data_IF_792915480687
#
_entry.id   IF_792915480687
#
_cell.length_a   1.000
_cell.length_b   1.000
_cell.length_c   1.000
_cell.angle_alpha   90.00
_cell.angle_beta   90.00
_cell.angle_gamma   90.00
#
_symmetry.space_group_name_H-M   'P 1'
#
loop_
_entity.id
_entity.type
_entity.pdbx_description
1 polymer ?
#
# COMPACT_ATOMS: atom_id res chain seq x y z
N UNK A 1 34.46 55.49 -12.21
CA UNK A 1 36.22 54.76 -12.29
C UNK A 1 36.37 53.97 -10.87
N UNK A 2 35.83 52.89 -10.57
CA UNK A 2 36.17 51.56 -9.92
C UNK A 2 35.64 50.53 -10.23
N UNK A 3 36.65 49.62 -10.73
CA UNK A 3 35.89 48.15 -11.20
C UNK A 3 36.17 46.94 -10.37
N UNK A 4 35.34 46.24 -9.68
CA UNK A 4 35.47 44.92 -8.84
C UNK A 4 34.16 44.17 -9.87
N UNK A 5 34.56 43.20 -10.25
CA UNK A 5 35.32 42.01 -10.21
C UNK A 5 34.08 40.31 -10.10
N UNK A 6 34.37 40.10 -11.03
CA UNK A 6 33.00 38.73 -10.86
C UNK A 6 32.75 37.66 -9.78
N UNK A 7 31.98 37.54 -9.48
CA UNK A 7 31.79 36.56 -8.62
C UNK A 7 31.62 35.31 -8.36
N UNK A 8 32.02 34.50 -8.20
CA UNK A 8 32.12 33.01 -8.92
C UNK A 8 31.51 31.94 -8.87
N UNK A 9 30.64 31.13 -9.40
CA UNK A 9 29.80 30.31 -9.37
C UNK A 9 30.09 28.98 -8.34
N UNK A 10 29.58 28.64 -7.22
CA UNK A 10 30.39 27.27 -6.87
C UNK A 10 29.38 25.99 -7.40
N UNK A 11 29.87 25.42 -7.96
CA UNK A 11 28.88 23.98 -8.47
C UNK A 11 29.32 23.08 -7.46
N UNK A 12 28.43 22.34 -6.53
CA UNK A 12 28.22 21.33 -6.15
C UNK A 12 27.98 20.27 -6.80
N UNK A 13 29.38 19.04 -6.55
CA UNK A 13 29.23 18.05 -7.08
C UNK A 13 28.70 17.29 -7.03
N UNK A 14 27.55 16.39 -7.79
CA UNK A 14 26.74 15.29 -7.44
C UNK A 14 27.54 14.00 -6.65
N UNK A 15 26.75 13.28 -5.93
CA UNK A 15 27.70 12.22 -5.45
C UNK A 15 27.90 10.86 -6.20
N UNK A 16 29.29 10.32 -6.91
CA UNK A 16 29.00 8.95 -7.21
C UNK A 16 29.25 8.30 -6.41
N UNK A 17 28.05 7.49 -6.39
CA UNK A 17 28.05 5.71 -5.88
C UNK A 17 28.96 4.88 -6.58
N UNK A 18 29.77 4.50 -5.52
CA UNK A 18 30.77 3.36 -6.32
C UNK A 18 30.55 2.27 -5.31
N UNK A 19 30.38 1.30 -5.71
CA UNK A 19 29.88 -0.57 -5.11
C UNK A 19 31.64 -0.83 -5.22
N UNK A 20 31.86 -1.15 -3.44
CA UNK A 20 32.63 -2.10 -3.79
C UNK A 20 32.80 -3.39 -4.08
N UNK A 21 33.79 -4.14 -4.50
CA UNK A 21 33.70 -5.56 -5.06
C UNK A 21 33.83 -6.46 -4.28
N UNK A 22 32.70 -7.63 -4.52
CA UNK A 22 32.96 -8.86 -3.67
C UNK A 22 34.66 -9.41 -3.64
N UNK A 23 34.66 -10.22 -2.52
CA UNK A 23 35.57 -10.74 -1.70
C UNK A 23 34.54 -12.39 -2.22
N UNK A 24 35.18 -13.26 -3.06
CA UNK A 24 35.65 -14.74 -3.19
C UNK A 24 34.97 -15.48 -1.69
N UNK A 25 33.67 -16.28 -2.70
CA UNK A 25 33.81 -17.93 -2.52
C UNK A 25 34.31 -18.28 -1.43
N UNK A 26 33.16 -18.57 -0.84
CA UNK A 26 33.48 -20.26 0.31
C UNK A 26 31.98 -21.47 0.02
N UNK A 27 32.65 -22.49 -0.50
CA UNK A 27 31.64 -23.28 -0.79
C UNK A 27 30.56 -24.29 0.11
N UNK A 28 29.44 -24.50 0.19
CA UNK A 28 28.91 -25.09 0.81
C UNK A 28 28.71 -26.79 1.46
N UNK A 29 28.79 -27.00 2.72
CA UNK A 29 29.47 -28.18 3.00
C UNK A 29 27.91 -29.26 3.03
N UNK A 30 27.72 -30.00 2.82
CA UNK A 30 26.86 -30.74 2.76
C UNK A 30 27.08 -31.96 4.15
N UNK A 31 26.08 -32.49 5.36
CA UNK A 31 25.80 -33.57 6.25
C UNK A 31 25.72 -34.53 4.82
N UNK A 32 25.98 -35.93 6.05
CA UNK A 32 26.40 -37.21 5.28
C UNK A 32 24.88 -38.05 5.25
N UNK A 33 25.30 -38.90 4.48
CA UNK A 33 24.55 -40.09 4.18
C UNK A 33 23.72 -41.17 5.10
N UNK A 34 23.02 -42.07 4.91
CA UNK A 34 23.70 -43.64 4.57
C UNK A 34 23.18 -44.42 3.73
N UNK A 35 24.65 -44.88 3.08
CA UNK A 35 24.60 -46.27 2.62
C UNK A 35 23.55 -47.14 2.16
N UNK A 36 23.98 -47.88 1.04
CA UNK A 36 24.24 -49.07 0.95
C UNK A 36 25.05 -49.15 -0.60
N UNK A 37 25.77 -49.95 -0.26
CA UNK A 37 26.65 -50.75 -1.39
C UNK A 37 26.03 -51.73 -2.37
N UNK A 38 26.41 -51.55 -3.53
CA UNK A 38 27.56 -52.25 -4.38
C UNK A 38 27.51 -52.46 -5.89
N UNK A 39 28.65 -52.52 -6.21
CA UNK A 39 29.34 -53.31 -7.82
C UNK A 39 29.15 -53.47 -8.72
N UNK A 40 29.53 -53.34 -9.84
CA UNK A 40 29.71 -54.07 -11.14
C UNK A 40 29.22 -53.58 -12.22
N UNK A 41 29.42 -53.42 -13.52
CA UNK A 41 30.78 -53.49 -13.85
C UNK A 41 30.59 -53.12 -15.69
N UNK A 42 31.37 -52.54 -16.56
CA UNK A 42 31.31 -52.93 -17.87
C UNK A 42 30.40 -52.07 -18.66
N UNK A 43 30.79 -50.89 -19.71
CA UNK A 43 31.81 -50.99 -20.73
C UNK A 43 31.02 -51.90 -22.09
N UNK A 44 30.06 -51.47 -22.93
CA UNK A 44 30.61 -51.49 -24.59
C UNK A 44 30.03 -50.53 -25.54
N UNK A 45 31.06 -50.68 -26.31
CA UNK A 45 30.83 -49.30 -27.56
C UNK A 45 29.44 -49.25 -28.42
N UNK A 46 29.76 -48.61 -29.10
CA UNK A 46 29.23 -48.40 -31.09
C UNK A 46 27.98 -47.53 -31.26
N UNK A 47 28.59 -46.31 -32.13
CA UNK A 47 27.89 -46.19 -32.95
C UNK A 47 27.46 -46.88 -34.72
N UNK A 48 27.02 -46.11 -35.46
CA UNK A 48 25.42 -46.05 -35.73
C UNK A 48 24.66 -46.43 -36.44
N UNK A 49 23.41 -45.67 -36.88
CA UNK A 49 22.76 -45.88 -38.23
C UNK A 49 21.61 -44.77 -38.51
N UNK A 50 21.58 -43.87 -39.83
CA UNK A 50 20.88 -43.28 -40.02
C UNK A 50 19.49 -43.57 -40.68
N UNK A 51 18.53 -43.08 -40.64
CA UNK A 51 17.03 -43.42 -41.87
C UNK A 51 16.61 -42.49 -41.29
N UNK A 52 16.35 -42.02 -42.22
CA UNK A 52 15.15 -40.69 -42.95
C UNK A 52 14.09 -41.41 -42.75
N UNK A 53 12.96 -39.93 -42.18
CA UNK A 53 11.65 -40.00 -42.82
C UNK A 53 10.87 -38.57 -42.48
N UNK A 54 11.03 -37.97 -43.63
CA UNK A 54 9.82 -37.07 -44.02
C UNK A 54 8.73 -37.09 -43.03
N UNK A 55 8.09 -36.09 -42.68
CA UNK A 55 6.92 -35.07 -42.34
C UNK A 55 6.55 -34.16 -42.37
N UNK A 56 6.13 -33.70 -43.36
CA UNK A 56 5.75 -32.15 -43.91
C UNK A 56 4.47 -31.95 -42.88
N UNK A 57 4.17 -31.65 -41.84
CA UNK A 57 3.34 -30.69 -41.34
C UNK A 57 3.33 -29.64 -41.60
N UNK A 58 2.74 -29.27 -42.49
CA UNK A 58 2.17 -27.50 -42.77
C UNK A 58 1.38 -27.05 -41.49
N UNK A 59 2.25 -26.31 -40.42
CA UNK A 59 1.74 -25.85 -39.41
C UNK A 59 0.84 -24.62 -39.95
N UNK A 60 -0.20 -24.31 -40.51
CA UNK A 60 -0.61 -22.87 -40.60
C UNK A 60 -1.29 -22.82 -39.59
N UNK A 61 -1.02 -21.79 -38.91
CA UNK A 61 -1.72 -21.35 -37.83
C UNK A 61 -2.66 -20.41 -38.21
N UNK A 62 -3.64 -21.24 -37.75
CA UNK A 62 -5.38 -20.47 -38.19
C UNK A 62 -5.13 -19.45 -37.17
N UNK A 63 -5.06 -17.80 -38.23
CA UNK A 63 -4.89 -16.56 -37.28
C UNK A 63 -6.80 -16.85 -37.23
N UNK A 64 -6.88 -16.64 -35.68
CA UNK A 64 -8.09 -16.11 -35.60
C UNK A 64 -8.89 -14.64 -35.64
N UNK A 65 -9.37 -14.30 -35.93
CA UNK A 65 -9.78 -13.02 -36.32
C UNK A 65 -10.74 -12.27 -35.00
N UNK A 66 -10.31 -11.12 -35.30
CA UNK A 66 -10.96 -10.26 -34.04
C UNK A 66 -13.10 -10.25 -33.91
N UNK A 67 -13.18 -10.32 -32.87
CA UNK A 67 -14.48 -10.09 -32.44
C UNK A 67 -14.88 -8.21 -32.85
N UNK A 68 -15.54 -8.29 -33.32
CA UNK A 68 -16.77 -6.66 -33.78
C UNK A 68 -17.33 -6.12 -32.54
N UNK A 69 -17.08 -5.71 -31.41
CA UNK A 69 -17.79 -5.18 -30.53
C UNK A 69 -18.54 -3.68 -30.67
N UNK A 70 -19.64 -3.91 -31.08
CA UNK A 70 -20.36 -2.94 -31.41
C UNK A 70 -21.05 -1.97 -30.12
N UNK A 71 -20.40 -1.06 -30.30
CA UNK A 71 -20.90 0.21 -29.12
C UNK A 71 -20.13 0.44 -27.67
N UNK A 72 -19.67 1.60 -27.60
CA UNK A 72 -19.04 1.47 -26.19
C UNK A 72 -19.87 1.85 -25.08
N UNK A 73 -21.13 2.76 -25.51
CA UNK A 73 -21.91 2.49 -24.72
C UNK A 73 -22.39 1.16 -23.63
N UNK A 74 -23.21 0.19 -24.54
CA UNK A 74 -23.52 -1.01 -23.71
C UNK A 74 -22.45 -1.57 -23.18
N UNK A 75 -21.19 -1.61 -22.59
CA UNK A 75 -20.48 -2.04 -22.51
C UNK A 75 -19.67 -1.57 -21.15
N UNK A 76 -20.18 0.07 -20.85
CA UNK A 76 -19.91 0.69 -19.61
C UNK A 76 -21.15 0.30 -18.75
N UNK A 77 -22.06 -0.18 -19.17
CA UNK A 77 -23.32 -0.56 -17.94
C UNK A 77 -23.27 -2.13 -17.62
N UNK A 78 -23.28 -2.74 -18.32
CA UNK A 78 -23.32 -4.35 -18.07
C UNK A 78 -22.29 -5.05 -18.27
N UNK A 79 -21.12 -4.63 -18.69
CA UNK A 79 -19.78 -5.58 -19.42
C UNK A 79 -20.10 -6.35 -20.53
N UNK A 80 -19.17 -6.72 -20.89
CA UNK A 80 -19.78 -8.03 -22.19
C UNK A 80 -19.41 -8.98 -22.24
N UNK A 81 -21.09 -9.48 -21.23
CA UNK A 81 -21.04 -11.01 -20.80
C UNK A 81 -22.35 -11.61 -21.98
N UNK A 82 -21.60 -12.19 -22.87
CA UNK A 82 -22.53 -12.99 -23.90
C UNK A 82 -21.77 -13.95 -25.08
N UNK A 83 -22.37 -14.66 -25.73
CA UNK A 83 -21.85 -15.54 -26.53
C UNK A 83 -22.07 -14.72 -27.93
N UNK A 84 -20.59 -14.63 -28.55
CA UNK A 84 -20.26 -14.05 -30.10
C UNK A 84 -20.06 -15.00 -31.05
N UNK A 85 -20.90 -14.48 -32.22
CA UNK A 85 -21.09 -15.14 -33.46
C UNK A 85 -19.64 -15.15 -34.07
N UNK A 86 -18.81 -16.25 -34.35
CA UNK A 86 -17.49 -16.13 -35.23
C UNK A 86 -17.77 -15.39 -36.60
N UNK A 87 -17.05 -14.30 -37.24
CA UNK A 87 -17.35 -14.00 -38.60
C UNK A 87 -16.36 -14.61 -39.69
N UNK A 88 -17.34 -14.92 -40.66
CA UNK A 88 -15.97 -16.17 -41.20
C UNK A 88 -15.35 -14.71 -42.62
N UNK A 89 -14.31 -15.21 -42.67
CA UNK A 89 -13.52 -14.70 -44.00
C UNK A 89 -13.00 -15.87 -44.75
N UNK A 90 -13.82 -15.95 -45.41
CA UNK A 90 -13.20 -16.87 -47.00
C UNK A 90 -13.89 -18.37 -46.98
N UNK A 91 -14.59 -18.95 -48.03
CA UNK A 91 -15.28 -20.15 -47.89
C UNK A 91 -15.53 -21.54 -47.76
N UNK A 92 -14.40 -21.79 -46.75
CA UNK A 92 -13.94 -22.96 -46.73
C UNK A 92 -14.41 -24.09 -45.28
N UNK A 93 -14.53 -23.20 -44.57
CA UNK A 93 -15.37 -24.21 -42.82
C UNK A 93 -17.14 -24.29 -42.60
N UNK A 94 -16.90 -25.04 -42.25
CA UNK A 94 -18.30 -25.75 -41.90
C UNK A 94 -18.93 -25.85 -40.44
N UNK A 95 -18.19 -25.51 -39.24
CA UNK A 95 -18.96 -25.46 -38.40
C UNK A 95 -18.83 -23.75 -37.95
N UNK A 96 -19.87 -23.32 -37.65
CA UNK A 96 -19.71 -21.55 -36.40
C UNK A 96 -19.60 -22.10 -35.29
N UNK A 97 -17.98 -21.91 -34.41
CA UNK A 97 -17.96 -21.93 -33.06
C UNK A 97 -18.83 -20.65 -32.76
N UNK A 98 -19.48 -20.06 -31.53
CA UNK A 98 -20.08 -19.63 -30.53
C UNK A 98 -18.93 -19.58 -29.72
N UNK A 99 -17.99 -18.16 -29.54
CA UNK A 99 -17.15 -17.81 -28.04
C UNK A 99 -18.02 -17.15 -26.98
N UNK A 100 -17.73 -17.54 -25.84
CA UNK A 100 -18.76 -16.88 -24.58
C UNK A 100 -17.57 -15.42 -24.46
N UNK A 101 -17.71 -14.05 -24.22
CA UNK A 101 -17.03 -13.23 -23.90
C UNK A 101 -17.64 -13.07 -22.55
N UNK A 102 -16.62 -12.91 -21.59
CA UNK A 102 -16.89 -12.18 -20.27
C UNK A 102 -16.27 -11.06 -19.73
N UNK A 103 -16.27 -10.22 -20.05
CA UNK A 103 -15.36 -8.96 -19.68
C UNK A 103 -15.76 -7.65 -19.01
N UNK A 104 -15.19 -6.82 -18.26
CA UNK A 104 -15.81 -5.69 -17.94
C UNK A 104 -14.99 -4.19 -17.96
N UNK A 105 -15.75 -3.37 -18.23
CA UNK A 105 -15.00 -1.78 -18.52
C UNK A 105 -15.31 -1.27 -16.77
N UNK A 106 -13.70 -1.45 -16.67
CA UNK A 106 -13.34 -0.25 -15.56
C UNK A 106 -13.06 0.92 -15.84
N UNK A 107 -13.32 2.26 -15.62
CA UNK A 107 -12.51 3.53 -15.32
C UNK A 107 -11.15 3.07 -14.80
N UNK A 108 -10.16 4.32 -15.67
CA UNK A 108 -9.19 4.40 -14.80
C UNK A 108 -9.22 4.35 -13.34
N UNK A 109 -10.01 5.52 -13.12
CA UNK A 109 -10.32 6.05 -11.60
C UNK A 109 -10.51 5.28 -11.10
N UNK A 110 -11.75 3.77 -11.13
CA UNK A 110 -11.80 3.05 -10.26
C UNK A 110 -11.02 1.62 -9.89
N UNK A 111 -10.54 1.51 -11.00
CA UNK A 111 -8.84 0.90 -11.14
C UNK A 111 -7.97 1.38 -10.11
N UNK A 112 -7.92 2.08 -9.89
CA UNK A 112 -6.46 3.01 -9.10
C UNK A 112 -7.20 2.59 -7.54
N UNK A 113 -8.57 3.42 -7.51
CA UNK A 113 -9.18 2.63 -6.05
C UNK A 113 -9.07 1.39 -5.73
N UNK A 114 -9.71 0.21 -6.54
CA UNK A 114 -9.24 -0.61 -6.54
C UNK A 114 -8.07 -1.57 -6.22
N UNK A 115 -6.90 -0.91 -6.97
CA UNK A 115 -5.96 -1.38 -6.44
C UNK A 115 -5.03 -0.53 -5.01
N UNK A 116 -5.68 0.73 -5.02
CA UNK A 116 -4.90 1.21 -3.04
C UNK A 116 -5.98 0.37 -2.44
N UNK A 117 -7.32 0.22 -2.06
CA UNK A 117 -8.18 -0.72 -1.21
C UNK A 117 -7.12 -1.97 -1.13
N UNK A 118 -6.98 -2.60 -2.24
CA UNK A 118 -5.98 -3.87 -1.94
C UNK A 118 -5.00 -3.75 -1.16
N UNK A 119 -3.85 -2.75 -1.54
CA UNK A 119 -2.70 -1.71 -0.63
C UNK A 119 -3.55 -1.56 0.88
N UNK A 120 -4.04 -1.24 0.84
CA UNK A 120 -4.60 -0.65 2.45
C UNK A 120 -5.15 -1.94 3.37
N UNK A 121 -5.66 -3.03 2.37
CA UNK A 121 -5.96 -4.30 2.87
C UNK A 121 -4.34 -5.60 3.63
N UNK A 122 -3.49 -5.36 2.95
CA UNK A 122 -2.55 -5.40 3.31
C UNK A 122 -1.71 -4.49 4.00
N UNK A 123 -1.61 -3.63 3.90
CA UNK A 123 -1.04 -2.54 4.84
C UNK A 123 -1.85 -3.25 6.48
N UNK A 124 -2.97 -2.95 6.27
CA UNK A 124 -3.70 -3.40 8.03
C UNK A 124 -3.39 -4.54 8.56
N UNK A 125 -2.89 -5.41 7.51
CA UNK A 125 -3.20 -7.27 7.74
C UNK A 125 -1.84 -7.15 8.22
N UNK A 126 -0.79 -6.31 7.83
CA UNK A 126 0.54 -6.49 8.41
C UNK A 126 1.06 -6.18 9.63
N UNK A 127 0.54 -4.51 9.81
CA UNK A 127 0.44 -4.16 10.93
C UNK A 127 -0.35 -4.54 12.08
N UNK A 128 -1.58 -5.16 11.99
CA UNK A 128 -2.22 -5.93 12.67
C UNK A 128 -1.38 -7.47 13.15
N UNK A 129 -1.12 -7.88 12.48
CA UNK A 129 -0.35 -9.09 12.51
C UNK A 129 0.77 -8.76 13.25
N UNK A 130 1.57 -7.78 13.01
CA UNK A 130 3.04 -7.72 13.99
C UNK A 130 2.49 -7.35 15.20
N UNK A 131 1.53 -6.18 15.38
CA UNK A 131 0.84 -5.56 16.99
C UNK A 131 0.58 -6.51 17.85
N UNK A 132 0.03 -8.17 17.30
CA UNK A 132 -0.68 -9.01 17.72
C UNK A 132 0.62 -10.12 18.22
N UNK A 133 1.60 -10.11 17.11
CA UNK A 133 3.16 -10.75 17.44
C UNK A 133 3.92 -9.82 18.73
N UNK A 134 3.88 -9.03 18.47
CA UNK A 134 4.72 -7.83 20.10
C UNK A 134 3.89 -8.45 21.17
N UNK A 135 2.32 -7.73 21.11
CA UNK A 135 1.74 -8.37 22.23
C UNK A 135 1.93 -9.54 22.79
N UNK A 136 1.75 -10.51 22.16
CA UNK A 136 2.15 -11.90 22.78
C UNK A 136 3.16 -12.11 22.78
N UNK A 137 4.27 -11.87 22.52
CA UNK A 137 5.81 -11.95 23.02
C UNK A 137 6.54 -11.26 24.57
N UNK A 138 5.18 -10.27 24.35
CA UNK A 138 5.49 -8.96 25.43
C UNK A 138 4.44 -8.69 25.97
N UNK A 139 4.09 -9.56 27.42
CA UNK A 139 3.25 -8.97 28.75
C UNK A 139 3.39 -7.53 28.59
N UNK A 140 3.42 -6.53 27.76
CA UNK A 140 3.63 -4.95 28.22
C UNK A 140 2.45 -4.52 28.17
N UNK A 141 2.70 -3.53 29.04
CA UNK A 141 1.64 -2.45 29.21
C UNK A 141 1.20 -1.57 27.99
N UNK A 142 0.37 -1.14 27.61
CA UNK A 142 0.23 -0.23 26.53
C UNK A 142 1.51 1.30 26.18
N UNK A 143 1.48 1.35 27.58
CA UNK A 143 2.66 2.65 28.06
C UNK A 143 4.05 2.60 27.87
N UNK A 144 4.63 0.98 27.19
CA UNK A 144 6.10 0.34 27.50
C UNK A 144 6.67 0.65 26.39
N UNK A 145 5.87 0.67 24.89
CA UNK A 145 6.36 1.43 23.73
C UNK A 145 5.29 1.76 22.53
N UNK A 146 4.99 2.36 22.59
CA UNK A 146 3.79 3.12 21.41
C UNK A 146 4.52 2.64 20.06
N UNK A 147 3.85 2.02 18.96
CA UNK A 147 4.26 1.96 17.68
C UNK A 147 4.46 2.99 17.02
N UNK A 148 5.83 2.81 16.81
CA UNK A 148 7.18 3.95 15.95
C UNK A 148 6.15 4.04 14.87
N UNK A 149 5.67 3.10 13.99
CA UNK A 149 5.03 3.24 12.71
C UNK A 149 6.17 2.36 11.48
N UNK A 150 6.86 1.80 12.18
CA UNK A 150 7.50 0.88 11.80
C UNK A 150 6.90 -0.57 11.43
N UNK A 151 7.56 -1.32 10.22
CA UNK A 151 7.48 -2.50 9.84
C UNK A 151 8.19 -3.75 9.70
N UNK A 152 8.40 -4.74 9.90
CA UNK A 152 9.13 -5.94 9.96
C UNK A 152 10.14 -5.46 8.27
N UNK A 153 11.13 -5.70 8.34
CA UNK A 153 12.11 -5.71 6.99
C UNK A 153 11.04 -6.36 6.33
N UNK A 154 10.79 -7.86 6.33
CA UNK A 154 10.06 -8.44 5.31
C UNK A 154 8.93 -7.95 4.75
N UNK A 155 7.77 -7.20 5.78
CA UNK A 155 7.23 -6.78 5.35
C UNK A 155 6.89 -5.36 4.80
N UNK A 156 8.10 -4.67 5.28
CA UNK A 156 8.07 -3.27 4.53
C UNK A 156 8.72 -3.44 3.36
N UNK A 157 9.44 -4.46 2.49
CA UNK A 157 9.73 -4.67 1.34
C UNK A 157 8.65 -5.55 0.48
N UNK A 158 7.85 -6.13 1.08
CA UNK A 158 6.52 -6.84 0.61
C UNK A 158 5.72 -5.40 0.13
N UNK A 159 5.32 -4.63 1.12
CA UNK A 159 4.38 -3.47 0.91
C UNK A 159 5.17 -2.51 -0.24
N UNK A 160 6.16 -2.13 -0.84
CA UNK A 160 7.06 -1.15 -1.33
C UNK A 160 6.67 -2.41 -3.01
N UNK A 161 7.18 -3.51 -2.54
CA UNK A 161 7.11 -4.44 -4.03
C UNK A 161 5.50 -4.38 -4.64
N UNK A 162 4.85 -4.34 -3.40
CA UNK A 162 2.97 -4.31 -4.07
C UNK A 162 2.60 -2.86 -4.57
N UNK A 163 3.20 -1.70 -3.98
CA UNK A 163 2.80 -0.24 -4.26
C UNK A 163 3.53 -0.02 -5.57
N UNK A 164 4.84 -0.74 -6.12
CA UNK A 164 5.08 -0.58 -7.52
C UNK A 164 4.37 -1.36 -8.58
N UNK A 165 3.98 -2.78 -7.75
CA UNK A 165 3.13 -3.21 -8.55
C UNK A 165 1.87 -3.15 -8.93
N UNK A 166 1.28 -2.29 -8.06
CA UNK A 166 -0.06 -1.48 -7.90
C UNK A 166 -0.13 0.22 -9.06
N UNK A 167 1.19 0.47 -9.15
CA UNK A 167 1.87 2.10 -9.58
C UNK A 167 1.66 2.79 -9.06
N UNK A 168 1.03 2.69 -7.45
CA UNK A 168 0.61 3.89 -6.74
C UNK A 168 1.71 4.81 -6.55
N UNK A 169 0.92 6.20 -6.45
CA UNK A 169 0.96 7.31 -6.54
C UNK A 169 0.90 7.83 -4.90
N UNK A 170 2.41 8.58 -4.37
CA UNK A 170 2.94 8.90 -3.10
C UNK A 170 2.05 9.19 -2.38
N UNK A 171 0.58 10.36 -2.96
CA UNK A 171 -0.53 10.93 -2.59
C UNK A 171 -1.00 9.51 -2.04
N UNK A 172 -1.28 8.28 -2.86
CA UNK A 172 -2.50 7.32 -2.43
C UNK A 172 -1.83 6.58 -1.51
N UNK A 173 -0.12 6.57 -1.14
CA UNK A 173 0.53 6.12 -0.56
C UNK A 173 -0.15 6.53 0.64
N UNK A 174 0.04 7.53 0.99
CA UNK A 174 -0.07 8.60 2.18
C UNK A 174 -1.82 8.54 2.60
N UNK A 175 -2.15 8.50 1.86
CA UNK A 175 -3.90 8.15 2.04
C UNK A 175 -3.99 6.57 2.62
N UNK A 176 -3.32 6.01 2.01
CA UNK A 176 -3.53 4.38 2.75
C UNK A 176 -2.82 4.14 4.27
N UNK A 177 -1.51 5.20 4.37
CA UNK A 177 -1.02 4.84 5.55
C UNK A 177 -1.88 5.13 6.78
N UNK A 178 -2.66 6.61 6.12
CA UNK A 178 -3.29 7.45 7.11
C UNK A 178 -4.72 6.39 7.45
N UNK A 179 -5.23 6.13 6.68
CA UNK A 179 -6.65 5.37 6.76
C UNK A 179 -6.38 4.28 7.69
N UNK A 180 -5.22 3.58 7.60
CA UNK A 180 -4.89 2.41 8.39
C UNK A 180 -4.30 2.59 9.29
N UNK A 181 -3.45 3.31 10.05
CA UNK A 181 -2.86 3.95 11.49
C UNK A 181 -3.36 4.95 11.86
N UNK A 182 -4.61 5.97 11.62
CA UNK A 182 -5.12 6.38 12.40
C UNK A 182 -6.23 6.12 12.96
N UNK A 183 -6.67 4.29 12.86
CA UNK A 183 -7.30 3.91 13.67
C UNK A 183 -6.90 3.02 14.58
N UNK A 184 -5.40 3.37 14.87
CA UNK A 184 -4.58 2.26 15.82
C UNK A 184 -4.34 2.83 17.13
N UNK A 185 -4.96 2.65 18.04
CA UNK A 185 -4.79 3.20 19.75
C UNK A 185 -3.53 3.48 20.18
N UNK A 186 -2.60 2.36 20.21
CA UNK A 186 -1.08 1.94 20.54
C UNK A 186 -0.20 3.01 19.55
N UNK A 187 -0.81 3.29 18.38
CA UNK A 187 0.54 4.41 17.17
C UNK A 187 0.94 5.32 18.45
N UNK A 188 1.81 5.59 18.16
CA UNK A 188 3.19 7.17 18.63
C UNK A 188 2.08 8.36 18.11
N UNK A 189 1.94 9.15 19.24
CA UNK A 189 0.93 10.50 18.19
C UNK A 189 2.25 11.26 17.69
N UNK A 190 3.44 11.21 17.75
CA UNK A 190 4.63 11.80 17.06
C UNK A 190 4.16 11.75 15.22
N UNK A 191 4.29 10.09 15.17
CA UNK A 191 4.28 10.00 14.24
C UNK A 191 3.19 9.57 13.56
N UNK A 192 2.13 9.53 14.32
CA UNK A 192 0.52 9.87 13.46
C UNK A 192 0.53 11.86 13.31
N UNK A 193 1.22 12.45 13.98
CA UNK A 193 1.04 14.01 13.52
C UNK A 193 1.94 13.93 12.63
N UNK A 194 2.73 13.39 11.90
CA UNK A 194 3.86 13.30 10.71
C UNK A 194 3.08 12.85 9.49
N UNK A 195 2.06 11.65 9.76
CA UNK A 195 1.65 11.37 8.82
C UNK A 195 -0.05 12.65 8.49
N UNK A 196 -0.49 12.59 9.45
CA UNK A 196 -1.19 13.78 9.00
C UNK A 196 -1.12 15.18 8.56
N UNK A 197 0.30 15.39 8.76
CA UNK A 197 1.04 16.25 7.73
C UNK A 197 1.48 16.04 6.49
N UNK A 198 2.16 15.41 5.97
CA UNK A 198 1.86 14.49 4.47
C UNK A 198 0.38 14.58 3.94
N UNK A 199 -0.39 13.91 4.51
CA UNK A 199 -2.12 14.12 3.94
C UNK A 199 -2.27 15.36 3.65
N UNK A 200 -2.26 16.02 4.55
CA UNK A 200 -2.79 17.87 4.48
C UNK A 200 -1.62 18.37 3.43
N UNK A 201 -0.44 18.26 3.41
CA UNK A 201 0.22 18.73 2.03
C UNK A 201 -0.25 18.14 0.93
N UNK A 202 -0.67 17.17 0.52
CA UNK A 202 -1.26 16.59 -0.55
C UNK A 202 -2.47 16.84 -0.67
N UNK A 203 -3.62 17.08 0.57
CA UNK A 203 -4.64 18.09 0.36
C UNK A 203 -4.60 19.19 -0.41
N UNK A 204 -3.27 20.41 0.15
CA UNK A 204 -3.31 21.38 -0.39
C UNK A 204 -2.92 21.50 -1.42
N UNK A 205 -1.81 20.24 -2.11
CA UNK A 205 -1.71 20.15 -3.75
C UNK A 205 -2.70 19.60 -4.85
N UNK A 206 -4.26 19.68 -3.83
CA UNK A 206 -4.91 19.24 -4.76
C UNK A 206 -5.03 17.59 -5.50
N UNK A 207 -4.06 16.51 -4.42
CA UNK A 207 -3.77 15.22 -4.99
C UNK A 207 -4.29 14.29 -5.50
N UNK A 208 -5.80 14.72 -4.57
CA UNK A 208 -7.11 13.66 -4.20
C UNK A 208 -8.15 13.97 -5.04
N UNK A 209 -8.77 12.80 -5.26
CA UNK A 209 -9.99 12.72 -6.01
C UNK A 209 -11.14 12.91 -5.06
N UNK A 210 -12.45 13.27 -5.42
CA UNK A 210 -13.52 13.86 -4.69
C UNK A 210 -14.04 12.35 -3.62
N UNK A 211 -13.88 10.88 -4.19
CA UNK A 211 -14.04 9.69 -3.52
C UNK A 211 -12.88 9.56 -2.40
N UNK A 212 -11.87 10.04 -2.74
CA UNK A 212 -10.56 9.87 -1.40
C UNK A 212 -11.00 11.04 -1.06
N UNK A 213 -11.26 12.32 -0.78
CA UNK A 213 -11.62 13.03 0.07
C UNK A 213 -12.95 12.72 0.71
N UNK A 214 -13.90 11.93 0.23
CA UNK A 214 -14.77 11.28 1.17
C UNK A 214 -14.64 10.49 1.87
N UNK A 215 -13.31 9.58 2.03
CA UNK A 215 -12.93 8.61 2.36
C UNK A 215 -11.84 8.84 3.57
N UNK A 216 -11.56 10.16 3.32
CA UNK A 216 -10.59 11.24 4.10
C UNK A 216 -11.27 11.80 5.21
N UNK A 217 -12.05 12.59 4.96
CA UNK A 217 -13.10 13.07 5.55
C UNK A 217 -13.96 11.74 7.05
N UNK A 218 -14.40 10.87 6.40
CA UNK A 218 -14.57 9.68 7.30
C UNK A 218 -13.79 9.11 8.07
N UNK A 219 -12.19 8.96 7.81
CA UNK A 219 -11.40 8.85 8.30
C UNK A 219 -10.98 9.95 9.72
N UNK A 220 -10.83 11.17 9.27
CA UNK A 220 -10.86 11.81 9.86
C UNK A 220 -11.74 12.46 10.96
N UNK A 221 -13.04 11.77 11.13
CA UNK A 221 -14.31 12.19 11.65
C UNK A 221 -14.34 11.10 12.72
N UNK A 222 -13.84 9.82 12.49
CA UNK A 222 -13.38 8.82 13.31
C UNK A 222 -12.30 8.87 14.28
N UNK A 223 -11.01 9.53 13.81
CA UNK A 223 -9.59 9.87 14.44
C UNK A 223 -10.50 10.87 15.70
N UNK A 224 -11.20 12.13 15.22
CA UNK A 224 -11.49 13.35 16.20
C UNK A 224 -12.54 12.63 17.06
N UNK A 225 -13.25 11.62 16.83
CA UNK A 225 -14.08 10.91 17.68
C UNK A 225 -13.42 10.00 18.72
N UNK A 226 -12.54 9.32 18.26
CA UNK A 226 -11.96 8.21 18.90
C UNK A 226 -11.33 8.83 20.12
N UNK A 227 -10.19 10.14 19.25
CA UNK A 227 -9.35 10.77 20.31
C UNK A 227 -10.74 11.56 21.42
N UNK A 228 -11.60 11.93 20.82
CA UNK A 228 -12.37 12.55 21.94
C UNK A 228 -12.71 12.11 23.25
N UNK A 229 -13.06 10.47 22.76
CA UNK A 229 -13.72 10.01 23.65
C UNK A 229 -12.39 8.97 24.65
N UNK A 230 -10.90 9.42 24.32
CA UNK A 230 -9.93 8.80 24.82
C UNK A 230 -10.11 9.87 25.96
N UNK A 231 -10.23 11.09 25.24
CA UNK A 231 -9.92 12.65 26.28
C UNK A 231 -10.78 12.51 27.64
N UNK A 232 -11.99 12.04 27.56
CA UNK A 232 -12.98 11.89 28.29
C UNK A 232 -12.39 11.50 29.45
N UNK A 233 -11.97 10.05 29.10
CA UNK A 233 -11.23 9.04 30.20
C UNK A 233 -10.15 9.59 30.46
N UNK A 234 -9.18 10.44 30.42
CA UNK A 234 -7.92 11.02 30.67
C UNK A 234 -6.78 10.45 31.42
N UNK A 235 -6.89 10.02 32.65
CA UNK A 235 -6.55 9.21 33.58
C UNK A 235 -6.27 7.85 33.13
N UNK A 236 -7.52 6.87 32.93
CA UNK A 236 -7.62 5.59 32.50
C UNK A 236 -5.98 6.12 30.94
N UNK A 237 -6.88 6.47 30.12
CA UNK A 237 -5.97 6.29 28.57
C UNK A 237 -4.48 7.19 28.64
N UNK A 238 -4.40 8.18 29.58
CA UNK A 238 -3.20 8.85 29.97
C UNK A 238 -2.58 8.83 31.09
N UNK A 239 -2.06 7.91 31.78
CA UNK A 239 -2.11 7.71 33.18
C UNK A 239 -1.17 8.39 33.70
N UNK A 240 -0.73 9.31 34.60
CA UNK A 240 0.06 9.81 35.26
C UNK A 240 1.29 9.29 35.83
N UNK A 241 0.70 7.71 35.97
CA UNK A 241 1.83 6.53 36.46
C UNK A 241 2.89 6.42 35.55
N UNK A 242 2.42 6.36 33.90
CA UNK A 242 3.50 6.10 32.83
C UNK A 242 4.10 7.38 32.57
N UNK A 243 4.60 8.11 33.43
CA UNK A 243 5.15 9.59 33.50
C UNK A 243 5.09 10.32 31.77
N UNK A 244 6.73 10.34 31.06
CA UNK A 244 7.02 10.98 30.32
C UNK A 244 6.22 10.40 29.01
N UNK A 245 6.26 9.27 29.12
CA UNK A 245 5.27 8.64 27.73
C UNK A 245 4.04 8.91 27.43
N UNK A 246 3.40 8.67 28.50
CA UNK A 246 2.00 9.68 28.57
C UNK A 246 1.26 10.51 28.29
N UNK A 247 2.16 11.63 28.83
CA UNK A 247 2.66 13.25 28.57
C UNK A 247 2.73 12.92 27.67
N UNK A 248 3.86 12.72 26.58
CA UNK A 248 4.45 12.71 25.12
C UNK A 248 3.37 12.66 24.08
N UNK A 249 2.54 11.14 24.95
CA UNK A 249 1.45 10.94 23.78
C UNK A 249 0.44 12.22 23.73
N UNK A 250 -0.02 12.62 25.18
CA UNK A 250 -0.89 13.28 25.03
C UNK A 250 -0.75 14.25 24.62
N UNK A 251 0.23 15.05 24.61
CA UNK A 251 0.89 16.60 24.30
C UNK A 251 0.73 16.02 22.36
N UNK A 252 0.95 15.36 22.39
CA UNK A 252 0.72 15.27 19.91
C UNK A 252 -0.35 14.68 19.56
N UNK A 253 -0.82 14.30 20.74
CA UNK A 253 -2.65 14.30 20.22
C UNK A 253 -3.35 15.59 20.11
N UNK A 254 -3.26 16.21 20.75
CA UNK A 254 -3.82 17.60 20.98
C UNK A 254 -3.22 18.33 20.21
N UNK A 255 -1.59 18.59 19.87
CA UNK A 255 -1.72 18.71 18.61
C UNK A 255 -2.15 18.37 17.07
N UNK A 256 -2.05 17.08 17.00
CA UNK A 256 -2.51 16.76 15.57
C UNK A 256 -4.16 17.18 15.72
N UNK A 257 -4.58 17.01 16.78
CA UNK A 257 -6.21 17.75 16.91
C UNK A 257 -6.30 19.11 16.21
N UNK A 258 -5.55 19.92 16.93
CA UNK A 258 -5.53 21.42 16.60
C UNK A 258 -4.83 21.90 15.07
N UNK A 259 -3.41 20.81 14.47
CA UNK A 259 -3.24 21.01 13.30
C UNK A 259 -4.28 20.75 12.35
N UNK A 260 -5.19 19.73 12.67
CA UNK A 260 -6.42 19.57 11.83
C UNK A 260 -7.10 20.61 11.46
N UNK A 261 -7.39 21.30 12.78
CA UNK A 261 -8.21 22.43 12.96
C UNK A 261 -8.05 23.47 11.92
N UNK A 262 -6.46 23.60 12.45
CA UNK A 262 -5.95 25.27 11.75
C UNK A 262 -5.58 24.89 10.18
N UNK A 263 -5.29 23.80 9.70
CA UNK A 263 -5.44 23.49 8.05
C UNK A 263 -6.80 23.97 7.42
N UNK A 264 -6.66 24.54 6.35
CA UNK A 264 -8.04 24.48 5.31
C UNK A 264 -8.52 23.87 5.17
N UNK A 265 -7.50 23.14 4.12
CA UNK A 265 -8.73 21.86 3.57
C UNK A 265 -9.17 21.19 4.43
N UNK A 266 -8.65 20.44 5.45
CA UNK A 266 -8.98 19.41 6.56
C UNK A 266 -10.59 20.14 7.13
N UNK A 267 -10.20 21.31 7.67
CA UNK A 267 -11.36 22.31 8.04
C UNK A 267 -12.46 22.19 7.09
N UNK A 268 -12.26 22.51 5.99
CA UNK A 268 -13.22 22.60 4.69
C UNK A 268 -13.79 20.96 4.87
N UNK A 269 -13.42 20.38 4.85
CA UNK A 269 -13.68 18.81 4.84
C UNK A 269 -14.99 18.22 6.11
N UNK A 270 -14.41 19.08 7.26
CA UNK A 270 -15.23 18.71 8.53
C UNK A 270 -16.11 19.60 8.67
N UNK A 271 -15.91 20.38 8.10
CA UNK A 271 -17.41 21.21 8.34
C UNK A 271 -18.72 20.90 7.13
N UNK A 272 -18.15 20.24 6.54
CA UNK A 272 -19.44 19.09 5.13
C UNK A 272 -19.99 18.56 6.36
N UNK A 273 -19.45 17.51 7.16
CA UNK A 273 -20.10 17.10 8.68
C UNK A 273 -20.73 17.33 9.32
N UNK A 274 -20.69 18.88 9.64
CA UNK A 274 -21.80 19.51 10.56
C UNK A 274 -20.88 19.13 11.61
N UNK A 275 -19.92 18.74 12.24
CA UNK A 275 -19.32 18.59 13.52
C UNK A 275 -19.24 19.83 14.47
N UNK A 276 -19.30 19.73 15.23
CA UNK A 276 -18.82 21.20 16.36
C UNK A 276 -17.60 21.21 16.54
N UNK A 277 -17.44 22.78 16.50
CA UNK A 277 -15.71 23.08 16.46
C UNK A 277 -14.97 22.52 17.49
N UNK A 278 -14.18 21.50 16.68
CA UNK A 278 -12.97 21.05 17.66
C UNK A 278 -12.57 21.28 18.87
N UNK A 279 -11.96 22.24 19.04
CA UNK A 279 -11.92 22.91 20.38
C UNK A 279 -13.08 22.72 21.38
N UNK A 280 -14.31 23.18 20.81
CA UNK A 280 -15.32 22.84 21.83
C UNK A 280 -15.81 21.65 22.27
N UNK A 281 -15.60 20.63 21.46
CA UNK A 281 -15.31 19.15 21.41
C UNK A 281 -14.07 18.35 22.09
N UNK A 282 -12.96 19.01 23.06
CA UNK A 282 -12.09 18.85 23.31
C UNK A 282 -12.14 19.52 24.40
N UNK A 283 -12.37 20.79 24.46
CA UNK A 283 -12.90 21.05 26.02
C UNK A 283 -14.08 20.68 26.71
N UNK A 284 -15.27 20.38 26.48
CA UNK A 284 -16.23 19.55 26.93
C UNK A 284 -15.59 18.38 27.60
N UNK A 285 -14.52 17.37 26.90
CA UNK A 285 -14.47 16.20 27.35
C UNK A 285 -13.65 16.77 27.83
N UNK A 286 -12.70 17.37 28.46
CA UNK A 286 -11.98 17.21 29.30
C UNK A 286 -12.80 18.17 30.53
N UNK A 287 -13.64 18.70 30.30
CA UNK A 287 -14.47 18.94 31.58
C UNK A 287 -15.62 18.05 31.82
N UNK A 288 -15.52 17.30 30.95
CA UNK A 288 -16.44 15.69 31.66
C UNK A 288 -15.56 14.98 32.67
N UNK A 289 -14.23 14.78 31.82
CA UNK A 289 -13.44 14.51 33.03
C UNK A 289 -13.14 14.88 34.15
N UNK A 290 -12.97 16.25 34.24
CA UNK A 290 -13.13 16.85 35.30
C UNK A 290 -14.46 17.43 36.54
N UNK A 291 -15.32 16.85 35.78
CA UNK A 291 -16.51 16.30 37.01
C UNK A 291 -16.90 14.74 37.51
N UNK A 292 -16.25 13.80 36.34
CA UNK A 292 -16.10 12.37 37.19
C UNK A 292 -15.12 12.58 37.92
N UNK A 293 -14.24 12.86 38.41
CA UNK A 293 -13.12 13.42 39.37
C UNK A 293 -13.37 14.45 40.62
#
# INVERSE_FOLDING_TARGET
MVTLGPVSQSLIPSPVITFPASPHRLSPTLPSTPTLSDSSELVDEAEPEQSSNEDTSSGDDEVLIPVAMTETEDLIERGADGWFMLEKNEERSKERGKIHLAGTVTSKAQLENKSRQSYDALLARLIHHQLTSTNNNNEQSEWSRPWDGHLSGPGAASLAQYAIMLDLSDAALHLAWWKVCSRIPTADAVWVLSRLQEVQAAISKNLYQDEELLELRSSFCSFIRDHTERLKNLHKTFPPSSGIIARRQLTFTLKALQCMQNHAGTRALLDLEGLPPLHEMVTSSLATHAKNW
#
